data_IF_926288365883
#
_entry.id   IF_926288365883
#
_cell.length_a   1.000
_cell.length_b   1.000
_cell.length_c   1.000
_cell.angle_alpha   90.00
_cell.angle_beta   90.00
_cell.angle_gamma   90.00
#
_symmetry.space_group_name_H-M   'P 1'
#
loop_
_entity.id
_entity.type
_entity.pdbx_description
1 polymer ?
#
# COMPACT_ATOMS: atom_id res chain seq x y z
N UNK A 1 -74.98 13.05 26.67
CA UNK A 1 -74.12 11.88 26.99
C UNK A 1 -73.31 11.96 27.06
N UNK A 2 -72.12 11.82 28.28
CA UNK A 2 -70.76 11.97 28.69
C UNK A 2 -69.78 10.98 27.61
N UNK A 3 -68.99 11.08 26.55
CA UNK A 3 -68.28 10.69 26.05
C UNK A 3 -66.82 10.18 26.59
N UNK A 4 -66.85 9.29 27.10
CA UNK A 4 -65.26 9.03 28.03
C UNK A 4 -64.20 8.61 27.22
N UNK A 5 -62.92 9.72 27.26
CA UNK A 5 -61.76 9.62 26.70
C UNK A 5 -60.94 8.00 27.48
N UNK A 6 -60.79 7.56 26.62
CA UNK A 6 -60.11 6.10 27.29
C UNK A 6 -58.39 5.95 26.00
N UNK A 7 -57.84 6.33 27.27
CA UNK A 7 -56.19 6.61 26.82
C UNK A 7 -55.67 5.82 25.91
N UNK A 8 -55.14 6.41 24.84
CA UNK A 8 -54.12 6.20 23.69
C UNK A 8 -52.61 5.57 24.70
N UNK A 9 -52.70 4.82 25.54
CA UNK A 9 -51.57 4.47 26.43
C UNK A 9 -50.44 3.36 25.82
N UNK A 10 -50.81 2.72 24.35
CA UNK A 10 -49.78 1.65 23.78
C UNK A 10 -49.18 2.48 23.00
N UNK A 11 -49.23 3.68 22.17
CA UNK A 11 -48.09 4.49 21.23
C UNK A 11 -47.23 4.88 21.49
N UNK A 12 -47.02 5.53 22.78
CA UNK A 12 -46.11 6.09 23.39
C UNK A 12 -44.68 5.09 23.17
N UNK A 13 -45.05 3.41 24.12
CA UNK A 13 -44.05 2.73 24.96
C UNK A 13 -42.82 2.17 23.21
N UNK A 14 -44.28 1.95 22.31
CA UNK A 14 -43.39 1.29 20.59
C UNK A 14 -42.47 2.61 19.68
N UNK A 15 -43.30 3.89 20.70
CA UNK A 15 -42.45 4.43 19.66
C UNK A 15 -40.87 5.17 20.43
N UNK A 16 -40.71 5.17 21.66
CA UNK A 16 -39.90 4.62 22.20
C UNK A 16 -38.77 3.90 22.14
N UNK A 17 -39.11 2.66 22.13
CA UNK A 17 -38.62 1.69 21.56
C UNK A 17 -38.07 1.32 19.93
N UNK A 18 -38.59 1.87 19.41
CA UNK A 18 -38.27 2.28 18.05
C UNK A 18 -37.37 3.25 17.85
N UNK A 19 -37.52 4.13 18.64
CA UNK A 19 -36.67 5.40 19.16
C UNK A 19 -34.79 5.07 19.37
N UNK A 20 -35.15 4.01 20.37
CA UNK A 20 -33.71 3.54 21.17
C UNK A 20 -33.42 2.41 19.97
N UNK A 21 -33.99 1.37 19.01
CA UNK A 21 -33.63 0.43 18.20
C UNK A 21 -33.19 1.85 17.18
N UNK A 22 -33.60 2.88 16.61
CA UNK A 22 -32.59 3.78 15.83
C UNK A 22 -31.80 4.33 16.57
N UNK A 23 -31.31 4.88 17.23
CA UNK A 23 -30.12 5.27 18.47
C UNK A 23 -28.95 4.16 18.58
N UNK A 24 -29.56 2.26 18.50
CA UNK A 24 -28.89 1.51 18.23
C UNK A 24 -28.27 1.54 17.26
N UNK A 25 -28.63 1.29 15.68
CA UNK A 25 -27.73 1.72 14.60
C UNK A 25 -27.28 2.59 14.13
N UNK A 26 -26.44 3.22 14.86
CA UNK A 26 -25.17 3.96 14.61
C UNK A 26 -24.72 2.21 14.00
N UNK A 27 -24.75 2.00 12.74
CA UNK A 27 -23.53 1.30 11.80
C UNK A 27 -22.89 2.43 11.75
N UNK A 28 -21.78 1.98 11.94
CA UNK A 28 -20.12 2.73 11.92
C UNK A 28 -20.19 2.55 10.45
N UNK A 29 -20.35 3.45 9.55
CA UNK A 29 -19.75 3.34 8.01
C UNK A 29 -18.26 3.74 8.62
N UNK A 30 -17.52 2.61 8.60
CA UNK A 30 -16.14 2.71 8.88
C UNK A 30 -15.63 2.56 6.95
N UNK A 31 -15.47 3.72 7.33
CA UNK A 31 -14.52 4.46 5.68
C UNK A 31 -13.53 2.48 5.21
N UNK A 32 -13.40 2.91 4.35
CA UNK A 32 -12.89 1.83 3.30
C UNK A 32 -11.48 1.42 4.11
N UNK A 33 -11.44 0.04 4.68
CA UNK A 33 -10.07 -0.31 5.43
C UNK A 33 -9.37 -0.97 4.53
N UNK A 34 -8.01 0.28 4.11
CA UNK A 34 -6.84 -0.40 3.62
C UNK A 34 -6.72 -1.15 4.42
N UNK A 35 -6.20 -0.87 5.40
CA UNK A 35 -4.96 -1.70 7.16
C UNK A 35 -6.35 -2.33 7.26
N UNK A 36 -5.80 -2.85 8.24
CA UNK A 36 -6.57 -3.90 9.74
C UNK A 36 -5.22 -3.67 10.32
N UNK A 37 -5.87 -3.64 11.76
CA UNK A 37 -4.95 -4.00 13.12
C UNK A 37 -5.79 -4.88 14.29
N UNK A 38 -5.62 -5.81 14.28
CA UNK A 38 -6.37 -6.71 15.14
C UNK A 38 -5.80 -7.55 16.55
N UNK A 39 -6.01 -8.23 17.53
CA UNK A 39 -5.80 -9.13 18.60
C UNK A 39 -6.67 -10.50 18.63
N UNK A 40 -5.83 -11.62 18.59
CA UNK A 40 -6.55 -12.87 18.18
C UNK A 40 -7.30 -12.88 20.11
N UNK A 41 -6.67 -12.44 20.86
CA UNK A 41 -6.71 -12.21 22.40
C UNK A 41 -8.58 -11.93 22.52
N UNK A 42 -9.18 -11.18 22.03
CA UNK A 42 -10.48 -11.04 21.63
C UNK A 42 -11.28 -11.65 20.95
N UNK A 43 -10.64 -12.28 20.16
CA UNK A 43 -11.20 -13.49 19.22
C UNK A 43 -11.83 -15.07 19.85
N UNK A 44 -13.01 -15.25 20.24
CA UNK A 44 -14.05 -16.38 20.10
C UNK A 44 -13.03 -17.41 19.60
N UNK A 45 -13.12 -18.66 20.49
CA UNK A 45 -12.11 -19.45 20.59
C UNK A 45 -12.52 -20.51 18.70
N UNK A 46 -12.01 -20.65 18.04
CA UNK A 46 -12.28 -21.90 16.88
C UNK A 46 -13.56 -20.73 15.94
N UNK A 47 -13.33 -19.54 16.18
CA UNK A 47 -14.01 -19.01 15.64
C UNK A 47 -12.87 -18.19 14.09
N UNK A 48 -13.40 -17.67 13.39
CA UNK A 48 -12.93 -17.13 11.88
C UNK A 48 -13.55 -15.85 11.29
N UNK A 49 -12.31 -14.83 11.95
CA UNK A 49 -13.06 -13.72 11.52
C UNK A 49 -12.86 -13.28 10.41
N UNK A 50 -13.91 -12.30 9.45
CA UNK A 50 -14.21 -11.88 8.05
C UNK A 50 -13.47 -10.56 8.24
N UNK A 51 -12.36 -10.13 7.50
CA UNK A 51 -12.03 -8.58 7.09
C UNK A 51 -12.14 -8.49 6.15
N UNK A 52 -12.95 -7.54 5.69
CA UNK A 52 -12.67 -6.78 4.43
C UNK A 52 -12.17 -5.68 4.18
N UNK A 53 -11.01 -5.67 3.12
CA UNK A 53 -10.16 -4.96 2.70
C UNK A 53 -10.42 -4.66 1.28
N UNK A 54 -10.80 -3.06 1.09
CA UNK A 54 -11.39 -2.41 -0.74
C UNK A 54 -10.52 -1.70 -0.86
N UNK A 55 -9.02 -1.69 -0.85
CA UNK A 55 -8.25 -0.79 -1.36
C UNK A 55 -7.31 -1.95 -2.34
N UNK A 56 -6.45 -0.91 -3.21
CA UNK A 56 -5.26 -1.92 -4.20
C UNK A 56 -4.10 -2.07 -3.15
N UNK A 57 -4.02 -1.29 -2.50
CA UNK A 57 -2.58 -1.64 -1.13
C UNK A 57 -2.91 -1.29 0.08
N UNK A 58 -2.47 -1.89 1.26
CA UNK A 58 -2.51 -1.93 2.37
C UNK A 58 -2.06 -2.98 3.88
N UNK A 59 -2.13 -2.73 4.72
CA UNK A 59 -1.33 -3.63 5.85
C UNK A 59 -2.19 -4.76 6.42
N UNK A 60 -1.98 -5.55 7.00
CA UNK A 60 -2.22 -6.30 7.96
C UNK A 60 -1.90 -6.57 9.64
N UNK A 61 -2.29 -6.25 11.02
CA UNK A 61 -1.07 -6.51 11.82
C UNK A 61 -2.24 -6.99 12.72
N UNK A 62 -1.55 -8.89 12.89
CA UNK A 62 -2.29 -9.63 13.60
C UNK A 62 -1.73 -9.60 15.00
N UNK A 63 -2.27 -9.05 16.33
CA UNK A 63 -1.53 -9.37 17.65
C UNK A 63 -1.57 -10.19 18.25
N UNK A 64 -1.10 -11.24 18.70
CA UNK A 64 -1.35 -12.71 19.80
C UNK A 64 -2.43 -13.66 18.84
N UNK A 65 -2.09 -13.53 17.91
CA UNK A 65 -3.03 -14.57 16.69
C UNK A 65 -3.16 -15.53 17.36
N UNK A 66 -4.63 -15.98 17.35
CA UNK A 66 -5.74 -17.33 17.71
C UNK A 66 -6.58 -16.96 17.22
N UNK A 67 -7.02 -18.37 16.38
CA UNK A 67 -8.29 -18.83 15.66
C UNK A 67 -7.63 -18.57 13.98
N UNK A 68 -8.33 -18.04 13.35
CA UNK A 68 -8.11 -17.43 12.07
C UNK A 68 -8.86 -16.32 11.80
N UNK A 69 -8.42 -15.78 10.80
CA UNK A 69 -8.97 -14.33 9.88
C UNK A 69 -8.90 -14.55 8.47
N UNK A 70 -10.05 -14.93 8.09
CA UNK A 70 -10.54 -14.54 6.30
C UNK A 70 -10.54 -13.22 5.58
N UNK A 71 -9.44 -12.59 5.16
CA UNK A 71 -9.22 -11.68 4.75
C UNK A 71 -9.86 -11.71 3.03
N UNK A 72 -11.27 -10.53 2.86
CA UNK A 72 -11.87 -10.57 1.76
C UNK A 72 -11.11 -9.26 0.74
N UNK A 73 -10.44 -9.46 -0.59
CA UNK A 73 -9.61 -8.39 -1.31
C UNK A 73 -10.64 -7.47 -2.45
N UNK A 74 -11.72 -6.53 -1.93
CA UNK A 74 -12.25 -6.22 -3.35
C UNK A 74 -11.81 -4.97 -3.46
N UNK A 75 -10.65 -4.77 -4.49
CA UNK A 75 -10.16 -3.38 -4.77
C UNK A 75 -11.29 -2.73 -5.22
N UNK A 76 -11.57 -1.53 -5.24
CA UNK A 76 -12.74 -0.89 -5.94
C UNK A 76 -12.39 -0.31 -7.28
N UNK A 77 -13.30 -0.83 -8.42
CA UNK A 77 -13.24 -1.11 -9.87
C UNK A 77 -12.86 0.23 -9.81
N UNK A 78 -11.27 0.55 -10.57
CA UNK A 78 -10.31 2.03 -11.01
C UNK A 78 -11.80 2.77 -11.87
N UNK A 79 -12.02 3.73 -11.66
CA UNK A 79 -13.19 4.50 -12.51
C UNK A 79 -12.88 4.52 -13.80
N UNK A 80 -11.76 3.88 -13.88
CA UNK A 80 -11.58 4.29 -15.32
C UNK A 80 -11.83 3.20 -16.91
N UNK A 81 -13.65 2.99 -16.90
CA UNK A 81 -14.24 1.82 -17.27
C UNK A 81 -16.13 2.74 -17.96
N UNK A 82 -16.16 4.21 -17.33
CA UNK A 82 -16.86 4.79 -17.85
C UNK A 82 -17.34 5.97 -19.14
N UNK A 83 -15.94 5.45 -20.15
CA UNK A 83 -16.19 5.56 -21.15
C UNK A 83 -17.11 4.80 -21.98
N UNK A 84 -18.18 5.25 -22.96
CA UNK A 84 -19.03 4.06 -23.61
C UNK A 84 -18.15 3.57 -24.92
N UNK A 85 -17.98 2.11 -24.87
CA UNK A 85 -17.14 1.26 -25.83
C UNK A 85 -15.58 0.96 -25.82
N UNK A 86 -15.18 0.92 -24.29
CA UNK A 86 -13.90 -0.10 -23.80
C UNK A 86 -14.92 -1.39 -23.46
N UNK A 87 -14.61 -2.52 -24.35
CA UNK A 87 -14.98 -4.07 -23.97
C UNK A 87 -13.43 -3.87 -22.43
N UNK A 88 -14.52 -4.70 -21.37
CA UNK A 88 -13.80 -4.92 -20.64
C UNK A 88 -12.78 -5.87 -20.51
N UNK A 89 -11.47 -5.54 -21.00
CA UNK A 89 -10.27 -6.23 -20.89
C UNK A 89 -10.53 -7.28 -20.25
N UNK A 90 -10.50 -8.31 -19.76
CA UNK A 90 -10.32 -9.57 -19.13
C UNK A 90 -8.55 -9.59 -18.71
N UNK A 91 -7.47 -8.31 -18.33
CA UNK A 91 -6.78 -8.59 -18.34
C UNK A 91 -6.35 -9.20 -16.70
N UNK A 92 -5.29 -10.13 -16.62
CA UNK A 92 -5.22 -11.19 -15.24
C UNK A 92 -4.89 -9.46 -14.29
N UNK A 93 -5.46 -9.91 -13.15
CA UNK A 93 -5.09 -9.35 -11.80
C UNK A 93 -3.97 -9.98 -11.14
N UNK A 94 -3.08 -9.40 -10.32
CA UNK A 94 -2.12 -10.14 -9.89
C UNK A 94 -2.05 -9.28 -8.23
N UNK A 95 -2.04 -10.23 -7.40
CA UNK A 95 -1.59 -9.63 -5.94
C UNK A 95 -0.55 -10.30 -5.24
N UNK A 96 0.34 -9.77 -4.48
CA UNK A 96 1.58 -9.38 -4.24
C UNK A 96 1.56 -9.26 -2.72
N UNK A 97 1.98 -10.44 -1.48
CA UNK A 97 2.35 -9.97 -0.03
C UNK A 97 3.67 -10.22 0.14
N UNK A 98 3.91 -8.92 1.20
CA UNK A 98 5.12 -9.21 1.67
C UNK A 98 4.92 -9.06 3.03
N UNK A 99 5.39 -9.84 4.00
CA UNK A 99 5.82 -10.02 5.37
C UNK A 99 6.90 -9.81 5.78
N UNK A 100 6.25 -8.87 7.23
CA UNK A 100 7.09 -7.84 7.95
C UNK A 100 8.25 -9.10 8.45
N UNK A 101 9.23 -8.41 8.41
CA UNK A 101 10.57 -9.04 9.17
C UNK A 101 10.23 -9.98 10.25
N UNK A 102 9.53 -9.06 11.38
CA UNK A 102 8.79 -9.99 12.84
C UNK A 102 8.02 -10.87 12.55
N UNK A 103 7.35 -11.47 11.49
CA UNK A 103 6.13 -12.24 11.13
C UNK A 103 6.40 -13.92 11.77
N UNK A 104 5.79 -13.73 12.70
CA UNK A 104 5.46 -15.44 13.98
C UNK A 104 4.09 -15.47 14.55
N UNK A 105 3.86 -16.49 14.72
CA UNK A 105 2.10 -17.36 15.43
C UNK A 105 1.53 -17.70 14.19
N UNK A 106 1.49 -17.29 12.96
CA UNK A 106 0.32 -17.83 11.53
C UNK A 106 0.90 -18.03 10.68
N UNK A 107 -0.03 -18.82 9.79
CA UNK A 107 0.27 -18.98 8.56
C UNK A 107 -0.89 -18.65 7.53
N UNK A 108 0.09 -17.72 6.17
CA UNK A 108 -0.66 -17.40 5.58
C UNK A 108 -1.26 -18.06 4.06
N UNK A 109 -2.04 -18.24 3.57
CA UNK A 109 -2.77 -18.85 2.76
C UNK A 109 -3.41 -18.32 1.50
N UNK A 110 -2.99 -18.66 0.26
CA UNK A 110 -4.18 -18.03 -0.48
C UNK A 110 -5.41 -18.88 -0.97
N UNK A 111 -6.46 -18.24 -0.50
CA UNK A 111 -7.82 -19.10 -0.95
C UNK A 111 -8.57 -18.59 -2.57
N UNK A 112 -8.33 -19.97 -3.26
CA UNK A 112 -8.92 -20.11 -4.37
C UNK A 112 -9.45 -21.52 -4.48
N UNK A 113 -11.03 -20.96 -5.34
CA UNK A 113 -11.90 -22.61 -5.72
C UNK A 113 -12.43 -23.41 -4.57
N UNK A 114 -11.91 -22.91 -3.26
CA UNK A 114 -12.04 -23.65 -2.03
C UNK A 114 -10.71 -24.21 -1.47
N UNK A 115 -9.60 -24.25 -2.36
CA UNK A 115 -8.01 -24.88 -1.78
C UNK A 115 -7.51 -23.73 -1.38
N UNK A 116 -6.98 -23.88 -0.17
CA UNK A 116 -6.00 -23.10 0.77
C UNK A 116 -4.47 -23.66 -0.07
N UNK A 117 -3.85 -22.51 -0.64
CA UNK A 117 -2.27 -22.62 -0.98
C UNK A 117 -1.45 -22.13 0.22
N UNK A 118 -0.53 -22.16 0.67
CA UNK A 118 0.54 -21.99 1.86
C UNK A 118 1.15 -20.96 1.23
N UNK A 119 1.17 -19.35 1.54
CA UNK A 119 1.88 -18.40 0.88
C UNK A 119 3.30 -18.12 1.75
N UNK A 120 2.73 -18.22 3.06
CA UNK A 120 3.99 -17.21 4.42
C UNK A 120 3.82 -18.32 5.47
N UNK A 121 4.77 -19.36 5.86
CA UNK A 121 5.04 -20.21 6.87
C UNK A 121 4.77 -19.15 7.97
N UNK A 122 4.87 -19.98 9.61
CA UNK A 122 5.01 -19.22 10.86
C UNK A 122 6.45 -19.14 11.24
N UNK A 123 7.49 -19.46 10.53
CA UNK A 123 8.90 -19.34 11.07
C UNK A 123 9.39 -18.96 9.61
N UNK A 124 9.09 -17.87 8.83
CA UNK A 124 9.80 -17.23 7.76
C UNK A 124 11.12 -16.34 7.96
N UNK A 125 12.32 -17.04 7.52
CA UNK A 125 13.23 -16.45 7.72
C UNK A 125 13.84 -15.53 6.72
N UNK A 126 12.79 -15.40 6.00
CA UNK A 126 13.42 -13.99 5.06
C UNK A 126 12.52 -13.44 4.43
N UNK A 127 12.21 -11.86 4.19
CA UNK A 127 11.21 -11.34 3.62
C UNK A 127 10.65 -11.31 2.60
N UNK A 128 10.08 -12.49 1.95
CA UNK A 128 10.46 -12.59 0.21
C UNK A 128 9.00 -12.34 -0.34
N UNK A 129 8.72 -11.30 -0.75
CA UNK A 129 7.40 -10.87 -1.86
C UNK A 129 6.73 -12.05 -2.17
N UNK A 130 5.80 -12.63 -2.24
CA UNK A 130 4.76 -13.62 -3.21
C UNK A 130 3.73 -12.81 -3.95
N UNK A 131 3.84 -13.11 -5.34
CA UNK A 131 2.73 -12.27 -5.98
C UNK A 131 1.96 -13.73 -6.61
N UNK A 132 0.73 -13.62 -7.05
CA UNK A 132 -0.36 -14.73 -7.56
C UNK A 132 -1.11 -13.94 -8.65
N UNK A 133 -1.27 -14.88 -9.87
CA UNK A 133 -2.47 -14.15 -10.72
C UNK A 133 -3.72 -14.66 -10.84
N UNK A 134 -4.60 -13.93 -10.72
CA UNK A 134 -5.77 -14.23 -10.59
C UNK A 134 -7.19 -13.57 -11.94
N UNK A 135 -8.33 -14.17 -12.35
CA UNK A 135 -8.41 -14.00 -13.43
C UNK A 135 -9.77 -12.31 -13.31
N UNK A 136 -10.18 -11.78 -14.02
CA UNK A 136 -10.76 -10.77 -13.83
C UNK A 136 -12.27 -11.90 -12.99
N UNK A 137 -12.98 -11.24 -12.18
CA UNK A 137 -14.28 -11.83 -11.51
C UNK A 137 -13.74 -12.48 -10.87
N UNK A 138 -12.60 -13.46 -10.03
CA UNK A 138 -12.17 -14.21 -8.98
C UNK A 138 -12.14 -13.33 -7.70
N UNK A 139 -12.51 -13.45 -6.86
CA UNK A 139 -12.52 -12.96 -5.37
C UNK A 139 -11.59 -13.42 -4.52
N UNK A 140 -10.34 -13.05 -4.67
CA UNK A 140 -9.23 -13.78 -4.04
C UNK A 140 -9.28 -13.02 -2.75
N UNK A 141 -8.98 -14.49 -1.60
CA UNK A 141 -9.10 -14.15 -0.40
C UNK A 141 -7.72 -14.57 0.16
N UNK A 142 -7.04 -14.28 1.34
CA UNK A 142 -6.22 -14.22 2.05
C UNK A 142 -6.81 -15.19 3.35
N UNK A 143 -5.94 -16.31 3.56
CA UNK A 143 -6.60 -17.32 4.57
C UNK A 143 -5.43 -17.20 5.78
N UNK A 144 -5.18 -16.15 7.20
CA UNK A 144 -4.34 -16.93 7.89
C UNK A 144 -4.81 -17.27 9.33
N UNK A 145 -4.15 -18.31 9.68
CA UNK A 145 -4.32 -19.64 10.34
C UNK A 145 -3.34 -19.10 11.76
N UNK A 146 -3.58 -19.22 12.92
CA UNK A 146 -2.69 -19.19 13.82
C UNK A 146 -2.32 -20.20 13.78
N UNK A 147 -1.04 -20.63 14.30
CA UNK A 147 -0.53 -21.75 15.21
C UNK A 147 -0.50 -21.58 16.04
N UNK A 148 -0.69 -23.24 17.01
CA UNK A 148 -1.38 -23.49 17.88
C UNK A 148 0.29 -23.15 18.99
N UNK A 149 0.43 -22.45 19.92
CA UNK A 149 1.18 -22.71 21.18
C UNK A 149 0.34 -22.15 22.53
N UNK A 150 1.28 -22.79 23.56
CA UNK A 150 1.05 -22.90 24.65
C UNK A 150 1.29 -21.91 25.71
N UNK A 151 1.95 -21.33 25.09
CA UNK A 151 2.64 -19.29 26.22
C UNK A 151 1.73 -18.41 25.14
N UNK A 152 1.63 -17.42 26.55
CA UNK A 152 1.28 -16.17 26.18
C UNK A 152 2.00 -15.20 25.24
N UNK A 153 3.48 -15.85 24.76
CA UNK A 153 4.35 -14.85 23.76
C UNK A 153 4.19 -14.17 22.74
N UNK A 154 4.41 -12.77 22.94
CA UNK A 154 3.51 -11.79 21.62
C UNK A 154 4.10 -12.19 20.71
N UNK A 155 3.18 -12.73 19.67
CA UNK A 155 3.49 -13.16 18.51
C UNK A 155 2.53 -12.42 17.48
N UNK A 156 3.40 -11.71 16.67
CA UNK A 156 2.51 -10.48 15.59
C UNK A 156 2.64 -10.94 13.90
N UNK A 157 1.56 -11.59 13.76
CA UNK A 157 1.45 -11.93 12.29
C UNK A 157 1.24 -10.73 11.16
N UNK A 158 2.17 -10.05 10.64
CA UNK A 158 2.15 -9.05 9.91
C UNK A 158 2.19 -8.69 8.36
N UNK A 159 1.81 -8.07 7.46
CA UNK A 159 2.80 -8.32 6.35
C UNK A 159 1.89 -7.11 5.88
N UNK A 160 2.28 -6.85 4.53
CA UNK A 160 1.58 -5.45 3.02
C UNK A 160 1.07 -6.58 1.92
N UNK A 161 0.07 -5.57 1.40
CA UNK A 161 -0.62 -6.12 1.03
C UNK A 161 -0.65 -5.04 -0.88
N UNK A 162 -0.42 -5.87 -2.27
CA UNK A 162 -0.54 -4.93 -3.11
C UNK A 162 -1.52 -5.89 -4.37
N UNK A 163 -2.58 -4.61 -4.55
CA UNK A 163 -2.88 -5.69 -5.98
C UNK A 163 -2.92 -4.59 -7.23
N UNK A 164 -2.67 -5.63 -8.38
CA UNK A 164 -1.79 -4.77 -9.35
C UNK A 164 -2.86 -5.23 -10.56
N UNK A 165 -3.07 -4.72 -11.05
CA UNK A 165 -4.10 -4.74 -12.80
C UNK A 165 -3.30 -5.48 -13.98
N UNK A 166 -3.18 -6.58 -14.80
CA UNK A 166 -2.24 -6.23 -15.72
C UNK A 166 -2.44 -5.32 -17.19
N UNK A 167 -3.03 -4.03 -16.53
CA UNK A 167 -3.08 -2.88 -17.81
C UNK A 167 -1.84 -2.74 -17.64
N UNK A 168 -1.22 -2.67 -18.23
CA UNK A 168 -0.33 -2.46 -18.86
C UNK A 168 -0.22 -1.03 -19.14
N UNK A 169 1.31 -0.35 -18.48
CA UNK A 169 1.90 0.95 -18.26
C UNK A 169 2.47 1.49 -19.36
N UNK A 170 1.53 1.70 -20.49
CA UNK A 170 1.37 2.23 -21.59
C UNK A 170 0.95 3.40 -21.81
N UNK A 171 1.29 4.28 -20.67
CA UNK A 171 1.78 5.92 -21.12
C UNK A 171 3.17 6.55 -20.14
N UNK A 172 3.72 5.52 -20.57
CA UNK A 172 5.34 5.76 -20.61
C UNK A 172 6.42 4.74 -20.89
N UNK A 173 6.75 4.39 -21.99
CA UNK A 173 7.36 3.21 -22.21
C UNK A 173 8.16 2.81 -21.19
N UNK A 174 8.20 1.77 -20.31
CA UNK A 174 9.18 0.16 -20.20
C UNK A 174 8.52 -0.26 -19.22
N UNK A 175 8.07 -1.55 -19.45
CA UNK A 175 7.38 -2.43 -18.93
C UNK A 175 7.93 -3.15 -17.59
N UNK A 176 7.03 -3.30 -16.69
CA UNK A 176 7.02 -4.03 -15.31
C UNK A 176 5.74 -4.77 -15.48
N UNK A 177 6.09 -5.99 -15.88
CA UNK A 177 5.19 -7.66 -15.99
C UNK A 177 6.35 -8.51 -16.14
N UNK A 178 6.95 -9.42 -15.51
CA UNK A 178 7.03 -10.57 -15.52
C UNK A 178 7.40 -10.82 -17.19
N UNK A 179 9.14 -10.32 -17.12
CA UNK A 179 10.32 -10.75 -17.80
C UNK A 179 11.35 -9.85 -17.63
N UNK A 180 12.51 -10.27 -17.06
CA UNK A 180 13.70 -10.08 -16.81
C UNK A 180 13.47 -8.43 -17.32
N UNK A 181 13.45 -7.50 -16.45
CA UNK A 181 13.83 -5.98 -16.79
C UNK A 181 14.60 -5.75 -17.56
N UNK A 182 15.06 -5.61 -19.04
CA UNK A 182 15.64 -5.02 -19.79
C UNK A 182 16.54 -4.02 -19.10
N UNK A 183 18.03 -4.40 -18.36
CA UNK A 183 18.25 -3.85 -17.33
C UNK A 183 19.21 -2.46 -17.59
N UNK A 184 19.23 -2.64 -18.99
CA UNK A 184 19.01 -0.87 -19.61
C UNK A 184 18.17 0.29 -19.78
N UNK A 185 17.09 0.00 -19.34
CA UNK A 185 15.66 1.31 -19.61
C UNK A 185 15.75 1.53 -17.89
N UNK A 186 15.93 0.79 -17.04
CA UNK A 186 15.98 1.28 -15.58
C UNK A 186 16.59 2.00 -15.07
N UNK A 187 17.88 1.64 -15.66
CA UNK A 187 18.99 2.89 -14.51
C UNK A 187 19.42 3.96 -15.52
N UNK A 188 19.01 4.47 -16.69
CA UNK A 188 18.88 5.56 -17.68
C UNK A 188 18.48 6.72 -16.55
N UNK A 189 19.43 7.85 -16.76
CA UNK A 189 18.77 8.76 -16.58
C UNK A 189 17.62 9.29 -17.12
N UNK A 190 16.67 9.73 -16.33
CA UNK A 190 15.26 10.69 -16.61
C UNK A 190 15.99 11.85 -17.44
N UNK A 191 14.95 11.72 -18.74
CA UNK A 191 14.90 12.98 -19.55
C UNK A 191 14.67 14.41 -19.36
N UNK A 192 14.20 15.11 -19.59
CA UNK A 192 13.29 16.44 -19.22
C UNK A 192 11.91 16.22 -18.84
N UNK A 193 11.31 15.37 -19.96
CA UNK A 193 9.71 15.50 -19.49
C UNK A 193 9.60 14.25 -18.32
N UNK A 194 10.45 12.99 -18.59
CA UNK A 194 10.55 12.44 -17.47
C UNK A 194 10.63 13.13 -16.02
N UNK A 195 11.24 13.92 -15.90
CA UNK A 195 11.77 14.02 -14.75
C UNK A 195 10.42 15.23 -14.30
N UNK A 196 9.73 16.09 -15.87
CA UNK A 196 9.28 17.03 -14.51
C UNK A 196 7.70 16.00 -14.75
N UNK A 197 6.95 15.12 -15.44
CA UNK A 197 6.44 14.31 -14.84
C UNK A 197 6.15 13.26 -13.69
N UNK A 198 7.82 12.97 -13.53
CA UNK A 198 7.83 12.43 -12.15
C UNK A 198 7.00 12.83 -10.81
N UNK A 199 7.85 14.86 -11.01
CA UNK A 199 7.36 14.97 -9.96
C UNK A 199 6.04 15.32 -9.48
N UNK A 200 4.94 15.11 -10.63
CA UNK A 200 3.67 14.95 -10.91
C UNK A 200 3.00 13.87 -10.33
N UNK A 201 3.35 12.74 -10.84
CA UNK A 201 2.89 11.23 -10.58
C UNK A 201 3.55 10.44 -9.30
N UNK A 202 4.89 11.02 -9.25
CA UNK A 202 5.23 9.96 -8.01
C UNK A 202 4.78 9.73 -6.27
N UNK A 203 4.76 8.54 -5.63
CA UNK A 203 4.39 9.05 -4.23
C UNK A 203 5.11 9.38 -3.77
N UNK A 204 6.79 9.98 -3.89
CA UNK A 204 7.39 10.85 -2.85
C UNK A 204 8.10 11.36 -3.38
N UNK A 205 8.26 12.41 -3.54
CA UNK A 205 9.28 13.64 -4.13
C UNK A 205 9.72 14.77 -3.05
N UNK A 206 11.18 14.22 -3.27
CA UNK A 206 12.77 14.57 -1.96
C UNK A 206 13.28 15.26 -2.34
N UNK A 207 13.82 16.58 -1.56
CA UNK A 207 15.15 17.06 -2.05
C UNK A 207 15.93 16.96 -1.07
N UNK A 208 17.32 16.13 -1.11
CA UNK A 208 18.09 15.91 -0.21
C UNK A 208 19.67 15.73 -0.50
N UNK A 209 20.00 14.79 0.01
CA UNK A 209 21.72 14.46 0.26
C UNK A 209 21.75 12.88 0.26
N UNK A 210 22.89 12.15 -0.35
CA UNK A 210 23.04 10.60 0.08
C UNK A 210 23.68 10.87 1.31
N UNK A 211 23.58 9.83 1.65
CA UNK A 211 24.45 9.72 3.09
C UNK A 211 24.98 8.47 3.36
N UNK A 212 24.84 7.61 2.99
CA UNK A 212 25.43 6.17 2.46
C UNK A 212 24.25 5.11 1.36
N UNK A 213 25.22 4.72 0.94
CA UNK A 213 24.41 3.23 -0.06
C UNK A 213 25.28 2.00 0.51
N UNK A 214 24.02 1.52 0.89
CA UNK A 214 23.87 -0.04 1.07
C UNK A 214 23.74 -1.20 0.57
N UNK A 215 23.92 -2.22 0.31
CA UNK A 215 23.61 -3.22 -0.50
C UNK A 215 22.65 -4.13 0.46
N UNK A 216 21.72 -4.71 0.41
CA UNK A 216 20.59 -5.37 0.66
C UNK A 216 20.76 -6.97 -0.39
N UNK A 217 21.03 -7.45 -0.02
CA UNK A 217 21.53 -9.22 -0.63
C UNK A 217 20.23 -9.64 -0.42
N UNK A 218 19.67 -9.82 0.22
CA UNK A 218 17.98 -10.77 -0.07
C UNK A 218 16.76 -9.87 -0.94
N UNK A 219 17.03 -8.38 -1.07
CA UNK A 219 16.08 -7.71 -2.04
C UNK A 219 17.05 -7.67 -3.64
N UNK A 220 18.43 -8.00 -3.24
CA UNK A 220 19.52 -7.60 -4.51
C UNK A 220 19.27 -6.28 -5.16
N UNK A 221 18.91 -5.16 -3.54
CA UNK A 221 18.69 -3.74 -4.02
C UNK A 221 19.66 -2.72 -3.52
N UNK A 222 20.05 -1.92 -4.18
CA UNK A 222 20.89 -0.96 -3.03
C UNK A 222 19.79 -0.25 -2.21
N UNK A 223 20.52 0.10 -1.17
CA UNK A 223 19.64 1.30 0.22
C UNK A 223 20.08 2.57 0.10
N UNK A 224 19.50 3.08 -0.44
CA UNK A 224 20.14 4.85 -0.57
C UNK A 224 19.83 5.21 1.00
N UNK A 225 20.44 5.61 1.54
CA UNK A 225 20.31 6.39 2.72
C UNK A 225 20.36 7.69 2.35
N UNK A 226 19.38 8.28 2.38
CA UNK A 226 18.71 10.50 2.26
C UNK A 226 18.85 10.76 3.72
N UNK A 227 19.13 12.17 3.61
CA UNK A 227 18.79 13.24 4.05
C UNK A 227 18.21 13.99 3.61
N UNK A 228 17.00 14.50 3.97
CA UNK A 228 16.17 14.89 3.52
C UNK A 228 15.65 16.15 4.17
N UNK A 229 16.21 17.77 2.82
CA UNK A 229 16.28 18.94 3.39
C UNK A 229 15.13 19.38 3.38
N UNK A 230 13.89 18.79 2.27
CA UNK A 230 12.77 19.04 1.64
C UNK A 230 11.99 18.15 1.40
N UNK A 231 10.79 17.74 2.10
CA UNK A 231 9.83 16.58 1.77
C UNK A 231 8.57 17.42 1.05
N UNK A 232 8.78 17.52 -0.29
CA UNK A 232 7.20 18.04 -1.01
C UNK A 232 6.21 17.74 -0.96
N UNK A 233 6.13 16.07 -1.23
CA UNK A 233 5.18 14.99 -1.08
C UNK A 233 5.37 14.10 -0.22
N UNK A 234 5.26 13.22 -0.01
CA UNK A 234 5.29 11.69 0.58
C UNK A 234 3.94 10.86 0.76
N UNK A 235 3.83 9.74 0.51
CA UNK A 235 2.75 8.90 0.61
C UNK A 235 2.90 7.73 2.04
N UNK A 236 2.84 7.71 3.15
CA UNK A 236 3.06 7.21 4.31
C UNK A 236 4.37 8.29 4.90
N UNK A 237 4.78 7.65 5.88
CA UNK A 237 5.66 8.42 6.63
C UNK A 237 7.13 7.77 6.37
N UNK A 238 7.64 8.46 4.85
CA UNK A 238 8.97 7.57 4.69
C UNK A 238 9.68 8.17 4.47
N UNK A 239 9.79 9.60 4.65
CA UNK A 239 10.93 10.23 5.76
C UNK A 239 10.44 10.87 6.93
N UNK A 240 10.86 10.54 7.83
CA UNK A 240 10.84 10.62 9.05
C UNK A 240 11.46 11.43 10.03
N UNK A 241 10.93 12.30 10.74
CA UNK A 241 12.35 13.41 11.54
C UNK A 241 12.98 12.93 12.35
N UNK A 242 14.20 12.84 12.18
CA UNK A 242 15.40 11.87 13.21
C UNK A 242 15.97 13.24 14.43
N UNK A 243 15.13 14.62 13.94
CA UNK A 243 15.42 15.46 15.08
C UNK A 243 14.56 16.77 15.32
N UNK A 244 15.06 17.76 15.66
CA UNK A 244 14.51 19.48 15.31
C UNK A 244 14.31 19.63 13.81
N UNK A 245 15.33 19.52 12.85
CA UNK A 245 15.05 19.95 11.48
C UNK A 245 15.39 19.47 10.40
N UNK A 246 16.12 18.13 10.12
CA UNK A 246 16.21 17.24 9.76
C UNK A 246 15.81 15.85 9.40
N UNK A 247 14.85 15.63 8.15
CA UNK A 247 13.94 14.56 7.95
C UNK A 247 14.95 13.16 7.18
N UNK A 248 14.68 12.07 7.57
CA UNK A 248 15.50 10.82 7.07
C UNK A 248 14.33 9.54 6.78
N UNK A 249 15.34 9.17 5.37
CA UNK A 249 14.82 7.86 4.99
C UNK A 249 15.36 7.18 4.10
N UNK A 250 15.25 5.98 3.51
CA UNK A 250 16.20 5.00 2.37
C UNK A 250 15.43 4.88 1.40
N UNK A 251 15.62 4.93 0.55
CA UNK A 251 15.10 4.67 -1.18
C UNK A 251 16.01 3.61 -1.89
N UNK A 252 15.13 2.54 -2.25
CA UNK A 252 15.85 1.54 -3.25
C UNK A 252 16.05 1.59 -4.44
N UNK A 253 16.80 0.68 -4.47
CA UNK A 253 16.92 0.77 -6.83
C UNK A 253 17.81 -0.17 -7.38
N UNK A 254 17.59 -0.96 -8.52
CA UNK A 254 18.28 -2.00 -8.55
C UNK A 254 19.69 -1.73 -8.30
N UNK A 255 20.49 -3.35 -7.70
CA UNK A 255 22.04 -3.34 -7.73
C UNK A 255 22.55 -2.78 -9.47
N UNK A 256 21.75 -3.54 -10.06
CA UNK A 256 22.53 -2.95 -11.64
C UNK A 256 22.82 -1.41 -11.78
N UNK A 257 21.98 -0.21 -11.31
CA UNK A 257 22.26 1.00 -11.47
C UNK A 257 23.42 1.26 -10.70
N UNK A 258 23.95 0.85 -10.01
CA UNK A 258 25.65 1.12 -9.40
C UNK A 258 25.84 2.21 -9.15
N UNK A 259 24.66 2.55 -7.98
CA UNK A 259 24.66 3.98 -7.62
C UNK A 259 25.50 4.24 -6.59
N UNK A 260 26.19 4.98 -6.12
CA UNK A 260 27.31 5.52 -5.42
C UNK A 260 27.08 6.69 -4.55
N UNK A 261 27.97 6.95 -3.26
CA UNK A 261 28.26 8.17 -2.66
C UNK A 261 28.64 8.70 -3.10
N UNK A 262 27.73 9.97 -3.61
CA UNK A 262 28.13 11.23 -4.21
C UNK A 262 28.03 12.70 -3.48
N UNK A 263 28.59 13.69 -3.90
CA UNK A 263 28.84 15.01 -3.35
C UNK A 263 27.35 15.91 -4.64
N UNK A 264 26.33 16.55 -3.27
CA UNK A 264 25.17 17.31 -4.32
C UNK A 264 24.07 17.22 -3.32
N UNK A 265 22.79 18.17 -4.10
CA UNK A 265 21.54 18.03 -3.68
C UNK A 265 20.76 17.29 -4.39
N UNK A 266 19.67 16.79 -4.91
CA UNK A 266 19.71 15.53 -5.44
C UNK A 266 17.48 15.66 -5.21
N UNK A 267 17.14 15.95 -5.94
CA UNK A 267 15.62 15.34 -6.00
C UNK A 267 15.42 14.11 -6.27
N UNK A 268 14.80 13.42 -5.14
CA UNK A 268 14.85 11.79 -5.35
C UNK A 268 12.72 12.01 -5.33
N UNK A 269 12.57 11.40 -6.70
CA UNK A 269 11.27 10.48 -6.76
C UNK A 269 11.14 9.28 -7.12
N UNK A 270 9.89 9.00 -6.79
CA UNK A 270 9.17 7.49 -6.84
C UNK A 270 8.42 6.90 -6.20
N UNK A 271 8.17 5.76 -7.10
CA UNK A 271 6.79 5.07 -5.90
C UNK A 271 6.90 4.02 -4.72
N UNK A 272 5.46 3.98 -3.87
CA UNK A 272 5.70 3.38 -3.42
C UNK A 272 5.38 1.83 -3.11
N UNK A 273 6.48 1.07 -2.93
CA UNK A 273 6.28 -0.65 -2.69
C UNK A 273 6.29 -1.76 -1.32
N UNK A 274 5.04 -2.01 -1.11
CA UNK A 274 5.16 -2.51 0.50
C UNK A 274 5.38 -1.83 1.48
N UNK A 275 5.18 -0.24 0.93
CA UNK A 275 5.58 0.84 2.29
C UNK A 275 7.15 1.19 2.30
N UNK A 276 7.60 0.96 1.27
CA UNK A 276 9.46 1.13 0.95
C UNK A 276 9.40 1.83 -0.02
N UNK A 277 10.26 3.12 -0.10
CA UNK A 277 10.34 4.23 -1.45
C UNK A 277 11.15 3.03 -2.11
N UNK A 278 10.62 3.36 -3.32
CA UNK A 278 11.76 3.01 -4.83
C UNK A 278 11.62 4.51 -5.59
N UNK A 279 13.12 4.31 -6.35
CA UNK A 279 13.39 5.02 -7.19
C UNK A 279 12.97 5.16 -7.97
N UNK A 280 12.46 6.15 -8.97
CA UNK A 280 12.44 6.26 -10.31
C UNK A 280 13.10 7.65 -10.77
N UNK A 281 12.90 8.76 -10.39
CA UNK A 281 13.99 9.46 -11.09
C UNK A 281 15.02 9.75 -9.39
N UNK A 282 16.49 10.07 -9.95
CA UNK A 282 17.51 11.46 -9.22
C UNK A 282 17.91 12.27 -9.93
N UNK A 283 17.73 12.71 -10.33
CA UNK A 283 18.42 14.51 -11.17
C UNK A 283 18.82 15.21 -9.78
N UNK A 284 20.39 15.56 -10.09
CA UNK A 284 20.63 16.85 -9.46
C UNK A 284 19.53 18.09 -9.51
N UNK A 285 19.38 18.68 -7.93
CA UNK A 285 18.68 19.59 -7.96
C UNK A 285 18.78 20.75 -8.69
N UNK A 286 20.11 21.43 -9.40
CA UNK A 286 20.19 22.25 -9.83
C UNK A 286 19.86 21.61 -11.48
N UNK A 287 19.70 20.44 -11.77
CA UNK A 287 19.56 20.18 -13.20
C UNK A 287 18.16 20.38 -13.18
N UNK A 288 17.52 19.55 -12.61
CA UNK A 288 15.90 19.98 -12.52
C UNK A 288 15.53 21.27 -12.51
N UNK A 289 15.75 22.18 -11.56
CA UNK A 289 15.45 23.67 -11.20
C UNK A 289 15.26 24.29 -12.79
N UNK A 290 16.57 24.11 -13.46
CA UNK A 290 17.14 24.56 -14.85
C UNK A 290 15.84 24.30 -15.53
N UNK A 291 15.65 22.77 -15.58
CA UNK A 291 14.72 22.33 -16.48
C UNK A 291 13.07 22.70 -15.99
N UNK A 292 12.89 22.61 -14.64
CA UNK A 292 11.37 22.63 -14.64
C UNK A 292 11.02 24.83 -14.79
N UNK A 293 12.00 25.90 -14.30
CA UNK A 293 11.80 27.10 -14.86
C UNK A 293 12.21 27.14 -16.07
N UNK A 294 12.52 26.71 -17.42
CA UNK A 294 12.15 26.79 -18.46
C UNK A 294 10.84 26.50 -19.06
N UNK A 295 10.61 25.24 -18.30
CA UNK A 295 9.03 24.49 -18.49
C UNK A 295 8.04 25.50 -18.36
N UNK A 296 8.54 25.92 -17.32
CA UNK A 296 7.43 27.13 -16.69
C UNK A 296 7.25 28.34 -16.96
N UNK A 297 8.21 29.18 -18.17
CA UNK A 297 8.55 30.34 -18.77
C UNK A 297 7.58 29.79 -19.76
N UNK A 298 7.58 28.81 -20.56
CA UNK A 298 7.24 28.22 -21.82
C UNK A 298 5.78 27.82 -21.42
N UNK A 299 4.56 28.02 -20.18
CA UNK A 299 3.83 27.26 -19.83
C UNK A 299 3.50 25.62 -20.31
N UNK A 300 4.63 25.21 -19.96
CA UNK A 300 4.26 23.64 -20.26
C UNK A 300 4.63 22.80 -19.20
N UNK A 301 4.65 23.41 -17.83
CA UNK A 301 4.77 22.56 -16.70
C UNK A 301 3.67 21.00 -16.29
N UNK A 302 4.00 20.33 -16.23
CA UNK A 302 2.71 18.94 -16.06
C UNK A 302 1.68 19.47 -14.29
N UNK A 303 2.68 20.19 -13.82
CA UNK A 303 2.10 20.37 -12.13
C UNK A 303 3.03 21.51 -11.83
N UNK A 304 2.47 22.05 -10.60
CA UNK A 304 3.13 23.17 -9.10
C UNK A 304 3.87 22.31 -8.24
N UNK A 305 5.48 22.64 -8.49
CA UNK A 305 6.49 22.77 -7.24
C UNK A 305 6.99 23.94 -6.32
N UNK A 306 6.63 23.57 -5.15
CA UNK A 306 6.84 24.65 -4.58
C UNK A 306 8.35 25.20 -4.22
N UNK A 307 9.37 25.40 -5.10
CA UNK A 307 10.95 25.30 -5.44
C UNK A 307 11.64 26.67 -4.49
N UNK A 308 10.51 27.35 -4.24
CA UNK A 308 11.03 28.21 -2.91
C UNK A 308 10.95 28.36 -1.85
#
# INVERSE_FOLDING_TARGET
MKMKMRMMKGFGLLLWIQLELLLWVRESYTADQCSWRGSGLSQLQGSVEQVFLRCAEGSVEWLYPSGALRLSLSPRPSWAGLGPGVSSSSTPASICVKAEPQWSGAQLYLERDGVLELLVGDVSGHTHTRCFSFTPGERPALFLQATPHQDISRRIAAFRYELRGERRERLSDNSVHTDPISTEGACRPCNDTEMLMAVCTSDFVVRGNIRAVETDSDLRAAVIKVSATRVYRQKFALFSSTGRLTHSGEIRTLLSCGVRTGSGSFLFTGHVHFGEAWLGCAPRYKDFLRVYEHAKQKLQIPCTLDTH
#
